data_IF_524807321129
#
_entry.id   IF_524807321129
#
_cell.length_a   1.000
_cell.length_b   1.000
_cell.length_c   1.000
_cell.angle_alpha   90.00
_cell.angle_beta   90.00
_cell.angle_gamma   90.00
#
_symmetry.space_group_name_H-M   'P 1'
#
loop_
_entity.id
_entity.type
_entity.pdbx_description
1 polymer ?
#
# COMPACT_ATOMS: atom_id res chain seq x y z
N UNK A 1 -26.07 -21.30 -0.29
CA UNK A 1 -26.02 -20.90 -0.34
C UNK A 1 -25.32 -20.44 -0.56
N UNK A 2 -24.71 -19.64 -0.66
CA UNK A 2 -24.36 -19.47 -0.44
C UNK A 2 -23.69 -18.80 -0.62
N UNK A 3 -23.06 -19.05 -0.41
CA UNK A 3 -22.53 -18.57 0.20
C UNK A 3 -21.59 -17.80 -0.53
N UNK A 4 -21.40 -17.85 -0.43
CA UNK A 4 -20.99 -17.17 -1.30
C UNK A 4 -20.43 -15.84 -0.76
N UNK A 5 -20.08 -15.95 -0.02
CA UNK A 5 -19.46 -15.11 0.66
C UNK A 5 -17.71 -15.50 0.00
N UNK A 6 -17.59 -14.38 -0.50
CA UNK A 6 -16.43 -13.90 -0.56
C UNK A 6 -15.68 -13.50 0.74
N UNK A 7 -14.93 -13.44 0.66
CA UNK A 7 -14.40 -13.23 1.36
C UNK A 7 -13.28 -11.89 0.83
N UNK A 8 -13.09 -11.08 0.56
CA UNK A 8 -12.36 -10.45 0.18
C UNK A 8 -10.82 -10.53 0.76
N UNK A 9 -10.26 -11.10 1.33
CA UNK A 9 -9.34 -10.96 1.99
C UNK A 9 -8.17 -9.82 1.49
N UNK A 10 -7.98 -8.80 2.16
CA UNK A 10 -7.34 -7.51 1.75
C UNK A 10 -5.66 -7.94 2.30
N UNK A 11 -4.97 -7.86 0.89
CA UNK A 11 -3.42 -8.58 1.15
C UNK A 11 -2.87 -7.51 1.53
N UNK A 12 -2.98 -5.87 2.26
CA UNK A 12 -2.03 -5.67 2.84
C UNK A 12 -2.67 -5.51 4.41
N UNK A 13 -2.02 -7.26 5.02
CA UNK A 13 -2.59 -7.13 6.25
C UNK A 13 -1.12 -6.72 7.12
N UNK A 14 -1.31 -6.43 8.16
CA UNK A 14 -0.60 -5.82 9.05
C UNK A 14 0.75 -6.14 9.33
N UNK A 15 1.02 -7.75 8.81
CA UNK A 15 2.63 -8.04 8.92
C UNK A 15 2.94 -7.65 7.27
N UNK A 16 2.44 -7.27 6.31
CA UNK A 16 2.83 -6.61 4.96
C UNK A 16 2.83 -5.16 5.14
N UNK A 17 1.85 -4.49 6.31
CA UNK A 17 2.32 -3.12 6.04
C UNK A 17 3.20 -2.89 7.61
N UNK A 18 3.69 -3.78 8.31
CA UNK A 18 4.95 -3.98 9.20
C UNK A 18 5.99 -3.67 8.06
N UNK A 19 6.22 -4.64 6.80
CA UNK A 19 7.52 -5.14 6.45
C UNK A 19 7.61 -3.38 5.94
N UNK A 20 6.51 -2.85 5.15
CA UNK A 20 6.39 -1.82 4.42
C UNK A 20 7.09 -0.78 5.19
N UNK A 21 6.58 -0.32 6.02
CA UNK A 21 7.20 0.41 7.35
C UNK A 21 8.44 0.32 7.37
N UNK A 22 9.05 -0.57 7.72
CA UNK A 22 10.80 -1.33 7.73
C UNK A 22 11.33 -0.53 6.98
N UNK A 23 10.90 -1.20 5.34
CA UNK A 23 11.58 -0.66 3.86
C UNK A 23 11.42 0.74 4.21
N UNK A 24 10.70 1.27 4.67
CA UNK A 24 10.24 2.83 4.33
C UNK A 24 11.35 3.60 5.23
N UNK A 25 11.33 3.06 6.46
CA UNK A 25 12.31 3.68 7.39
C UNK A 25 13.59 3.47 7.32
N UNK A 26 14.11 2.27 6.30
CA UNK A 26 15.44 2.28 6.34
C UNK A 26 15.75 2.84 4.67
N UNK A 27 14.91 3.64 3.79
CA UNK A 27 14.96 4.27 2.98
C UNK A 27 14.88 5.90 3.76
N UNK A 28 14.45 5.85 4.98
CA UNK A 28 14.77 7.30 5.56
C UNK A 28 13.08 7.72 5.13
N UNK A 29 12.26 7.73 4.90
CA UNK A 29 11.18 8.21 3.94
C UNK A 29 9.77 8.04 5.02
N UNK A 30 8.64 8.35 3.66
CA UNK A 30 7.54 8.42 4.46
C UNK A 30 6.35 7.23 3.53
N UNK A 31 5.98 6.72 4.40
CA UNK A 31 4.59 5.74 3.68
C UNK A 31 3.53 6.66 4.15
N UNK A 32 2.23 6.61 2.32
CA UNK A 32 1.31 6.85 2.69
C UNK A 32 0.30 5.61 2.08
N UNK A 33 -1.05 5.63 2.03
CA UNK A 33 -1.96 4.79 2.05
C UNK A 33 -2.99 5.70 1.84
N UNK A 34 -3.29 5.58 -0.16
CA UNK A 34 -4.37 6.26 -0.27
C UNK A 34 -5.69 5.11 -0.83
N UNK A 35 -6.65 5.94 -1.49
CA UNK A 35 -7.41 5.19 -2.48
C UNK A 35 -6.83 5.64 -3.92
N UNK A 36 -7.46 5.11 -4.56
CA UNK A 36 -8.01 5.58 -6.09
C UNK A 36 -9.11 4.99 -6.99
N UNK A 37 -9.44 5.66 -8.30
CA UNK A 37 -10.69 5.34 -8.87
C UNK A 37 -10.29 6.18 -10.01
N UNK A 38 -10.82 5.45 -11.22
CA UNK A 38 -10.56 5.70 -12.49
C UNK A 38 -12.02 5.86 -12.93
N UNK A 39 -11.60 6.11 -14.51
CA UNK A 39 -13.02 6.50 -15.08
C UNK A 39 -14.09 5.22 -15.97
N UNK A 40 -13.41 4.23 -15.46
CA UNK A 40 -13.96 3.37 -15.40
C UNK A 40 -14.93 2.56 -14.98
N UNK A 41 -14.89 3.19 -13.23
CA UNK A 41 -15.44 2.61 -12.34
C UNK A 41 -14.49 2.01 -11.06
N UNK A 42 -13.61 1.39 -11.60
CA UNK A 42 -12.40 0.30 -10.95
C UNK A 42 -12.00 1.59 -9.75
N UNK A 43 -11.71 0.80 -8.75
CA UNK A 43 -11.21 1.27 -7.44
C UNK A 43 -9.86 0.45 -6.96
N UNK A 44 -9.39 0.94 -6.35
CA UNK A 44 -8.27 0.33 -5.48
C UNK A 44 -7.73 0.95 -4.20
N UNK A 45 -6.60 0.34 -3.97
CA UNK A 45 -5.53 1.50 -2.68
C UNK A 45 -4.21 1.58 -3.39
N UNK A 46 -3.73 2.43 -2.87
CA UNK A 46 -2.33 2.38 -3.16
C UNK A 46 -1.24 2.77 -2.13
N UNK A 47 -0.21 2.88 -2.06
CA UNK A 47 1.23 2.64 -0.94
C UNK A 47 1.61 3.60 -1.77
N UNK A 48 2.13 4.84 -0.99
CA UNK A 48 3.44 5.82 -1.88
C UNK A 48 4.21 5.58 -0.83
N UNK A 49 5.35 5.50 -1.05
CA UNK A 49 6.30 6.53 -0.09
C UNK A 49 7.38 6.96 -0.80
N UNK A 50 7.55 8.19 0.10
CA UNK A 50 8.20 9.16 -0.49
C UNK A 50 9.74 9.31 0.18
N UNK A 51 10.58 9.37 -0.22
CA UNK A 51 12.00 9.50 0.50
C UNK A 51 12.78 10.56 -0.37
N UNK A 52 13.78 11.08 0.19
CA UNK A 52 14.44 12.10 -0.13
C UNK A 52 16.03 11.14 -1.31
N UNK A 53 16.07 11.70 -2.02
CA UNK A 53 16.77 10.99 -2.97
C UNK A 53 18.52 11.47 -2.38
N UNK A 54 19.47 10.75 -2.36
CA UNK A 54 20.90 10.68 -1.64
C UNK A 54 21.09 11.66 -2.73
N UNK A 55 21.85 12.36 -3.01
CA UNK A 55 22.46 12.58 -4.11
C UNK A 55 23.82 12.85 -3.33
N UNK A 56 24.17 11.29 -4.04
CA UNK A 56 25.56 11.08 -3.58
C UNK A 56 26.40 11.00 -4.39
N UNK A 57 26.79 11.79 -4.60
CA UNK A 57 27.56 11.74 -5.77
C UNK A 57 27.88 12.00 -6.71
#
# INVERSE_FOLDING_TARGET
MDITRTVKTDPLTQTVKNRLQDLTDRLGGTIQYSDWRNSKGESGKRIIILYKHADTD
#
